data_IF_684889659091
#
_entry.id   IF_684889659091
#
_cell.length_a   1.000
_cell.length_b   1.000
_cell.length_c   1.000
_cell.angle_alpha   90.00
_cell.angle_beta   90.00
_cell.angle_gamma   90.00
#
_symmetry.space_group_name_H-M   'P 1'
#
loop_
_entity.id
_entity.type
_entity.pdbx_description
1 polymer ?
#
# COMPACT_ATOMS: atom_id res chain seq x y z
N UNK A 1 -4.50 22.09 13.08
CA UNK A 1 -4.51 21.47 12.09
C UNK A 1 -3.67 20.06 11.97
N UNK A 2 -3.92 18.99 11.49
CA UNK A 2 -3.29 17.93 11.89
C UNK A 2 -2.30 17.70 10.78
N UNK A 3 -2.83 17.94 9.26
CA UNK A 3 -1.35 17.91 8.20
C UNK A 3 -0.50 18.99 8.81
N UNK A 4 -0.73 20.03 9.23
CA UNK A 4 0.40 20.99 9.20
C UNK A 4 1.51 20.27 10.59
N UNK A 5 0.88 19.85 11.87
CA UNK A 5 1.30 19.20 12.76
C UNK A 5 2.25 18.11 11.87
N UNK A 6 2.00 17.27 11.07
CA UNK A 6 3.02 16.25 10.52
C UNK A 6 4.07 16.71 9.84
N UNK A 7 3.21 18.13 8.61
CA UNK A 7 4.68 18.28 7.86
C UNK A 7 5.82 19.39 8.77
N UNK A 8 5.72 19.94 10.13
CA UNK A 8 6.67 20.59 10.77
C UNK A 8 6.83 19.55 12.43
N UNK A 9 6.78 18.20 11.54
CA UNK A 9 7.33 17.51 12.72
C UNK A 9 7.92 16.01 12.20
N UNK A 10 8.66 15.21 12.70
CA UNK A 10 9.21 14.09 12.46
C UNK A 10 8.62 12.70 11.93
N UNK A 11 7.20 13.21 12.07
CA UNK A 11 6.29 11.90 12.25
C UNK A 11 6.08 11.74 10.35
N UNK A 12 5.62 10.25 10.26
CA UNK A 12 5.83 10.22 8.91
C UNK A 12 3.90 9.82 8.64
N UNK A 13 3.14 10.09 9.30
CA UNK A 13 1.74 9.98 9.22
C UNK A 13 0.94 10.23 10.83
N UNK A 14 -0.17 10.80 10.72
CA UNK A 14 -0.94 11.02 12.11
C UNK A 14 -1.21 9.74 12.58
N UNK A 15 -0.79 9.71 14.10
CA UNK A 15 -1.25 7.95 14.37
C UNK A 15 -2.73 8.12 14.82
N UNK A 16 -2.79 9.33 15.72
CA UNK A 16 -4.34 9.69 16.24
C UNK A 16 -5.57 9.37 14.90
N UNK A 17 -5.15 9.80 14.09
CA UNK A 17 -6.14 9.83 12.63
C UNK A 17 -6.30 8.23 12.07
N UNK A 18 -5.30 7.53 11.55
CA UNK A 18 -4.99 6.45 12.11
C UNK A 18 -6.13 5.34 12.88
N UNK A 19 -5.89 5.71 14.03
CA UNK A 19 -6.30 5.21 14.75
C UNK A 19 -7.52 5.17 15.39
N UNK A 20 -8.47 6.58 14.49
CA UNK A 20 -9.98 6.62 14.55
C UNK A 20 -10.35 5.73 13.62
N UNK A 21 -9.66 5.87 12.32
CA UNK A 21 -10.20 4.63 11.29
C UNK A 21 -10.06 3.46 11.46
N UNK A 22 -9.40 3.12 12.51
CA UNK A 22 -9.11 0.82 12.67
C UNK A 22 -10.37 0.89 14.03
N UNK A 23 -10.64 2.35 14.57
CA UNK A 23 -11.64 2.28 15.59
C UNK A 23 -13.03 1.85 15.23
N UNK A 24 -12.95 2.70 14.24
CA UNK A 24 -14.28 2.54 13.09
C UNK A 24 -14.76 1.52 12.03
N UNK A 25 -13.38 0.84 11.90
CA UNK A 25 -13.21 -0.85 11.05
C UNK A 25 -12.68 -0.24 9.46
N UNK A 26 -12.65 1.12 9.68
CA UNK A 26 -12.65 1.73 8.14
C UNK A 26 -11.01 0.78 7.24
N UNK A 27 -10.51 0.51 8.05
CA UNK A 27 -9.06 -0.15 7.48
C UNK A 27 -9.29 -2.18 6.95
N UNK A 28 -10.52 -2.32 7.52
CA UNK A 28 -11.04 -3.32 7.06
C UNK A 28 -12.30 -3.98 6.12
N UNK A 29 -12.61 -2.22 5.47
CA UNK A 29 -14.08 -2.24 5.09
C UNK A 29 -14.13 -3.67 3.81
N UNK A 30 -13.29 -3.46 3.10
CA UNK A 30 -13.38 -4.39 2.12
C UNK A 30 -12.44 -6.39 2.05
N UNK A 31 -12.14 -6.20 3.19
CA UNK A 31 -11.81 -7.48 4.25
C UNK A 31 -12.83 -8.22 4.40
N UNK A 32 -13.20 -9.80 4.26
CA UNK A 32 -14.06 -10.54 4.73
C UNK A 32 -14.19 -10.73 6.20
N UNK A 33 -15.15 -10.93 6.58
CA UNK A 33 -15.72 -11.09 7.78
C UNK A 33 -14.99 -12.65 8.28
N UNK A 34 -14.91 -13.30 8.03
CA UNK A 34 -14.28 -14.38 8.00
C UNK A 34 -12.29 -14.54 8.88
N UNK A 35 -12.04 -13.21 8.02
CA UNK A 35 -10.28 -12.33 8.23
C UNK A 35 -10.94 -11.10 9.42
N UNK A 36 -12.30 -10.85 9.85
CA UNK A 36 -12.23 -9.77 10.68
C UNK A 36 -12.27 -8.40 9.83
N UNK A 37 -12.95 -8.83 9.09
CA UNK A 37 -13.35 -7.22 8.23
C UNK A 37 -14.98 -6.47 8.11
N UNK A 38 -15.14 -6.35 7.74
CA UNK A 38 -16.69 -5.90 7.43
C UNK A 38 -16.97 -6.35 6.63
N UNK A 39 -16.48 -7.21 5.53
CA UNK A 39 -16.91 -7.66 3.77
C UNK A 39 -18.09 -6.77 3.16
N UNK A 40 -17.80 -5.43 3.36
CA UNK A 40 -18.53 -4.31 2.44
C UNK A 40 -18.17 -4.19 1.48
N UNK A 41 -18.26 -3.67 0.45
CA UNK A 41 -18.10 -3.75 -1.31
C UNK A 41 -17.19 -2.31 -1.58
N UNK A 42 -16.34 -2.55 -2.71
CA UNK A 42 -15.43 -1.03 -3.01
C UNK A 42 -16.18 0.07 -3.02
N UNK A 43 -17.29 -0.10 -3.32
CA UNK A 43 -18.31 1.45 -3.37
C UNK A 43 -17.97 2.25 -1.95
N UNK A 44 -18.55 1.04 -0.89
CA UNK A 44 -18.21 1.89 0.67
C UNK A 44 -16.70 2.51 0.60
N UNK A 45 -15.82 2.06 -0.03
CA UNK A 45 -14.77 2.28 0.30
C UNK A 45 -13.93 3.68 -0.61
N UNK A 46 -15.10 3.59 -1.55
CA UNK A 46 -14.97 4.95 -2.22
C UNK A 46 -15.41 6.38 -1.91
N UNK A 47 -15.96 5.78 -1.17
CA UNK A 47 -16.94 7.04 -0.48
C UNK A 47 -15.95 7.43 1.02
N UNK A 48 -15.51 6.17 1.64
CA UNK A 48 -14.31 6.35 2.66
C UNK A 48 -13.26 7.51 1.82
N UNK A 49 -12.67 7.32 0.73
CA UNK A 49 -11.15 7.13 0.10
C UNK A 49 -11.89 9.28 -0.41
N UNK A 50 -12.97 8.98 -0.64
CA UNK A 50 -13.51 10.81 -0.95
C UNK A 50 -13.15 11.53 0.90
N UNK A 51 -13.87 11.32 1.42
CA UNK A 51 -13.91 12.28 3.14
C UNK A 51 -12.03 11.65 3.38
N UNK A 52 -11.78 11.26 3.18
CA UNK A 52 -9.76 11.13 3.31
C UNK A 52 -9.26 12.30 2.56
N UNK A 53 -9.89 12.10 1.11
CA UNK A 53 -9.15 13.10 0.25
C UNK A 53 -9.19 14.49 0.62
N UNK A 54 -10.71 15.02 1.36
CA UNK A 54 -11.57 15.92 1.37
C UNK A 54 -10.56 16.73 2.54
N UNK A 55 -10.54 15.64 3.72
CA UNK A 55 -9.66 16.28 4.64
C UNK A 55 -8.21 16.25 4.65
N UNK A 56 -7.39 15.80 3.14
CA UNK A 56 -6.50 15.40 3.29
C UNK A 56 -5.42 14.51 4.58
N UNK A 57 -5.99 13.74 4.56
CA UNK A 57 -5.70 12.67 5.59
C UNK A 57 -4.26 12.22 5.53
N UNK A 58 -3.29 12.52 6.37
CA UNK A 58 -2.02 12.16 6.38
C UNK A 58 -1.78 10.77 7.08
N UNK A 59 -2.49 9.65 6.71
CA UNK A 59 -2.25 8.10 6.54
C UNK A 59 -1.99 7.28 5.71
N UNK A 60 -1.17 6.02 6.00
CA UNK A 60 -1.27 4.93 5.09
C UNK A 60 -1.93 4.40 4.62
N UNK A 61 -3.36 5.38 4.11
CA UNK A 61 -4.92 4.16 3.72
C UNK A 61 -4.06 3.62 2.37
N UNK A 62 -3.76 4.82 1.49
CA UNK A 62 -3.65 4.37 0.10
C UNK A 62 -2.48 2.77 -0.37
N UNK A 63 -1.66 3.10 0.17
CA UNK A 63 -0.66 2.15 0.32
C UNK A 63 -1.36 0.77 1.15
N UNK A 64 -1.66 0.81 2.53
CA UNK A 64 -2.13 -0.45 3.30
C UNK A 64 -3.55 -0.73 2.73
N UNK A 65 -4.69 -0.28 2.51
CA UNK A 65 -5.80 -0.70 2.30
C UNK A 65 -6.14 -1.09 0.64
N UNK A 66 -5.51 0.15 0.08
CA UNK A 66 -5.89 0.17 -1.24
C UNK A 66 -5.24 -0.69 -2.53
N UNK A 67 -3.94 -0.89 -1.98
CA UNK A 67 -2.98 -1.62 -2.90
C UNK A 67 -2.79 -2.99 -1.88
N UNK A 68 -2.01 -3.17 -0.63
CA UNK A 68 -1.68 -4.07 -0.12
C UNK A 68 -2.30 -5.21 0.35
N UNK A 69 -3.84 -4.45 1.04
CA UNK A 69 -4.84 -5.21 1.86
C UNK A 69 -5.10 -5.81 0.30
N UNK A 70 -5.61 -5.24 -0.59
CA UNK A 70 -6.01 -5.72 -1.72
C UNK A 70 -5.40 -6.41 -2.31
N UNK A 71 -4.13 -6.61 -2.61
CA UNK A 71 -3.15 -7.49 -3.39
C UNK A 71 -3.48 -9.12 -2.37
N UNK A 72 -2.81 -8.67 -0.68
CA UNK A 72 -3.59 -9.99 -0.29
C UNK A 72 -4.77 -10.72 -0.24
N UNK A 73 -6.01 -9.94 -0.40
CA UNK A 73 -7.10 -10.78 -0.31
C UNK A 73 -7.32 -11.31 -1.55
N UNK A 74 -6.99 -11.29 -3.07
CA UNK A 74 -7.10 -11.25 -4.27
C UNK A 74 -6.21 -12.37 -3.98
N UNK A 75 -5.01 -12.51 -4.26
CA UNK A 75 -3.42 -13.47 -4.59
C UNK A 75 -3.05 -14.27 -3.23
N UNK A 76 -3.62 -13.37 -2.12
CA UNK A 76 -2.61 -14.10 -0.80
C UNK A 76 -2.87 -15.56 -0.99
N UNK A 77 -2.24 -16.43 -0.69
CA UNK A 77 -2.14 -17.75 -0.05
C UNK A 77 -3.41 -18.26 1.30
N UNK A 78 -4.18 -19.05 0.88
CA UNK A 78 -5.10 -19.05 2.76
C UNK A 78 -4.36 -18.68 3.96
N UNK A 79 -3.16 -18.86 4.17
CA UNK A 79 -2.31 -18.95 5.17
C UNK A 79 -1.97 -17.82 5.25
N UNK A 80 -1.55 -16.88 4.10
CA UNK A 80 -1.20 -15.63 4.40
C UNK A 80 -2.26 -14.49 5.01
N UNK A 81 -4.09 -15.16 3.98
CA UNK A 81 -4.84 -14.23 4.02
C UNK A 81 -5.49 -14.11 5.61
N UNK A 82 -5.11 -15.59 6.10
CA UNK A 82 -5.70 -15.97 7.87
C UNK A 82 -4.20 -15.34 8.72
N UNK A 83 -2.81 -15.05 7.89
CA UNK A 83 -2.35 -14.49 9.17
C UNK A 83 -2.59 -13.13 8.62
N UNK A 84 -2.11 -12.24 7.61
CA UNK A 84 -1.97 -10.67 7.88
C UNK A 84 -3.77 -10.10 7.56
N UNK A 85 -5.17 -10.79 7.05
CA UNK A 85 -5.64 -9.74 7.01
C UNK A 85 -6.31 -9.34 8.16
N UNK A 86 -6.73 -10.30 9.20
CA UNK A 86 -7.18 -9.75 10.50
C UNK A 86 -6.16 -8.84 11.51
N UNK A 87 -4.74 -8.77 11.02
CA UNK A 87 -3.83 -7.39 11.51
C UNK A 87 -3.93 -6.03 10.83
N UNK A 88 -4.11 -6.71 9.62
CA UNK A 88 -4.58 -5.51 8.57
C UNK A 88 -5.95 -4.72 9.12
N UNK A 89 -6.80 -5.27 9.15
CA UNK A 89 -8.32 -5.05 9.51
C UNK A 89 -8.38 -4.30 10.70
N UNK A 90 -7.31 -4.80 12.07
CA UNK A 90 -7.32 -4.30 13.41
C UNK A 90 -6.39 -3.57 13.23
N UNK A 91 -5.36 -2.64 12.06
CA UNK A 91 -4.56 -2.14 12.13
C UNK A 91 -3.12 -1.90 13.10
N UNK A 92 -3.10 -3.15 13.26
CA UNK A 92 -1.71 -3.50 14.19
C UNK A 92 -0.46 -3.95 13.40
N UNK A 93 -0.85 -3.99 11.75
CA UNK A 93 0.12 -3.32 11.05
C UNK A 93 -0.32 -2.87 9.74
N UNK A 94 0.80 -2.09 9.22
CA UNK A 94 0.49 -0.99 8.36
C UNK A 94 1.51 -1.76 7.55
N UNK A 95 0.34 -2.60 5.70
CA UNK A 95 1.53 -2.79 4.68
C UNK A 95 1.73 -1.92 3.69
N UNK A 96 2.53 -2.26 2.73
CA UNK A 96 2.85 -1.00 1.64
C UNK A 96 3.05 -2.36 0.30
N UNK A 97 2.88 -1.41 -0.77
CA UNK A 97 3.33 -2.17 -2.01
C UNK A 97 4.33 -1.41 -3.06
N UNK A 98 5.22 -2.52 -3.30
CA UNK A 98 6.30 -1.84 -3.98
C UNK A 98 6.63 -2.59 -5.02
N UNK A 99 6.31 -1.75 -6.59
CA UNK A 99 5.89 -2.01 -7.78
C UNK A 99 7.33 -1.50 -8.30
N UNK A 100 7.52 0.00 -8.13
CA UNK A 100 8.83 0.54 -9.03
C UNK A 100 10.09 0.37 -8.57
N UNK A 101 11.34 0.51 -9.60
CA UNK A 101 13.05 0.50 -9.03
C UNK A 101 12.86 1.12 -9.68
N UNK A 102 12.77 2.14 -10.73
CA UNK A 102 12.95 3.76 -11.18
C UNK A 102 12.37 4.31 -11.25
N UNK A 103 12.99 5.68 -12.08
CA UNK A 103 12.13 6.87 -12.69
C UNK A 103 11.08 6.22 -14.24
N UNK A 104 11.61 5.23 -14.42
CA UNK A 104 11.26 4.20 -15.26
C UNK A 104 9.58 4.28 -15.16
N UNK A 105 9.01 3.74 -16.13
CA UNK A 105 7.27 3.06 -15.81
C UNK A 105 7.82 1.80 -15.65
N UNK A 106 6.53 0.95 -14.63
CA UNK A 106 7.45 -0.23 -14.88
C UNK A 106 6.49 -1.37 -15.34
N UNK A 107 7.19 -1.90 -16.13
CA UNK A 107 6.11 -2.85 -17.28
C UNK A 107 6.73 -4.49 -16.97
N UNK A 108 6.47 -5.57 -17.30
CA UNK A 108 6.94 -6.59 -17.27
C UNK A 108 8.50 -7.12 -17.91
N UNK A 109 9.30 -5.95 -18.54
CA UNK A 109 10.19 -6.28 -19.63
C UNK A 109 11.18 -5.69 -18.49
N UNK A 110 10.88 -5.05 -17.96
CA UNK A 110 11.80 -3.78 -16.65
C UNK A 110 11.87 -4.19 -15.16
N UNK A 111 11.59 -5.62 -14.56
CA UNK A 111 11.50 -5.86 -13.26
C UNK A 111 12.23 -6.45 -12.74
N UNK A 112 13.44 -6.21 -12.11
CA UNK A 112 14.52 -6.37 -11.61
C UNK A 112 14.84 -7.32 -10.66
N UNK A 113 13.96 -6.68 -9.79
CA UNK A 113 13.80 -7.32 -8.48
C UNK A 113 13.48 -9.05 -8.79
N UNK A 114 14.09 -10.03 -7.90
CA UNK A 114 13.67 -10.95 -8.45
C UNK A 114 13.72 -11.89 -6.94
N UNK A 115 12.75 -13.37 -7.08
CA UNK A 115 12.33 -14.05 -6.28
C UNK A 115 13.01 -15.73 -6.52
N UNK A 116 13.74 -16.10 -5.68
CA UNK A 116 13.82 -17.39 -5.61
C UNK A 116 14.70 -18.41 -4.42
N UNK A 117 13.96 -19.17 -4.13
CA UNK A 117 13.78 -20.21 -3.08
C UNK A 117 13.58 -19.70 -1.69
N UNK A 118 12.36 -19.23 -2.02
CA UNK A 118 12.18 -18.37 -0.59
C UNK A 118 12.56 -16.89 -0.67
N UNK A 119 13.73 -16.38 -1.17
CA UNK A 119 14.59 -15.32 -1.31
C UNK A 119 13.91 -14.14 -1.36
N UNK A 120 14.05 -12.37 -1.62
CA UNK A 120 13.86 -11.47 -2.45
C UNK A 120 15.28 -11.00 -2.91
N UNK A 121 16.14 -10.33 -3.90
CA UNK A 121 17.01 -9.48 -3.91
C UNK A 121 16.41 -8.56 -5.18
N UNK A 122 17.08 -7.57 -4.96
CA UNK A 122 16.80 -6.62 -5.57
C UNK A 122 16.27 -5.00 -4.93
N UNK A 123 15.96 -3.89 -5.56
CA UNK A 123 15.51 -2.65 -4.92
C UNK A 123 13.70 -2.45 -5.39
N UNK A 124 13.41 -1.88 -4.96
CA UNK A 124 12.04 -0.81 -5.12
C UNK A 124 12.47 0.37 -4.22
N UNK A 125 11.67 1.39 -5.68
CA UNK A 125 11.64 2.85 -5.44
C UNK A 125 11.19 3.57 -6.34
N UNK A 126 10.33 4.82 -6.01
CA UNK A 126 9.61 4.74 -4.80
C UNK A 126 8.79 3.97 -4.36
N UNK A 127 9.04 3.28 -2.74
CA UNK A 127 7.93 2.73 -2.29
C UNK A 127 7.16 3.32 -0.95
N UNK A 128 5.75 3.45 -1.37
CA UNK A 128 5.07 4.47 -0.41
C UNK A 128 4.60 4.28 0.91
N UNK A 129 4.79 5.18 2.13
CA UNK A 129 4.79 4.32 3.27
C UNK A 129 6.15 3.29 3.56
N UNK A 130 6.92 3.37 3.03
CA UNK A 130 8.18 2.24 3.03
C UNK A 130 8.99 2.37 3.88
N UNK A 131 9.13 3.25 4.55
CA UNK A 131 9.88 3.80 5.74
C UNK A 131 9.41 3.22 6.90
N UNK A 132 8.52 3.18 7.01
CA UNK A 132 7.96 2.21 8.74
C UNK A 132 6.51 1.79 8.70
N UNK A 133 6.37 1.15 7.35
CA UNK A 133 5.83 -0.31 7.21
C UNK A 133 6.14 -1.58 7.20
N UNK A 134 5.15 -2.37 7.78
CA UNK A 134 5.88 -3.46 8.75
C UNK A 134 5.94 -4.79 7.64
N UNK A 135 4.79 -4.83 6.44
CA UNK A 135 4.86 -6.08 5.57
C UNK A 135 4.78 -4.87 4.12
N UNK A 136 5.45 -5.75 2.91
CA UNK A 136 5.29 -5.06 1.88
C UNK A 136 4.97 -6.40 0.75
N UNK A 137 3.93 -5.84 -0.09
CA UNK A 137 3.99 -6.73 -0.87
C UNK A 137 4.68 -6.70 -2.23
N UNK A 138 5.81 -6.92 -2.74
CA UNK A 138 7.01 -6.93 -3.90
C UNK A 138 6.26 -7.53 -5.16
N UNK A 139 6.33 -6.65 -6.04
CA UNK A 139 6.43 -7.08 -7.52
C UNK A 139 7.57 -7.68 -7.94
N UNK A 140 8.19 -9.15 -8.29
CA UNK A 140 8.91 -9.35 -8.60
C UNK A 140 8.77 -10.17 -10.04
N UNK A 141 10.11 -10.59 -10.56
CA UNK A 141 10.35 -11.91 -11.20
C UNK A 141 10.55 -13.07 -10.77
N UNK A 142 9.87 -13.94 -10.71
CA UNK A 142 10.47 -15.34 -9.86
C UNK A 142 11.59 -15.79 -10.79
N UNK A 143 12.63 -16.30 -10.05
CA UNK A 143 13.65 -17.09 -11.39
C UNK A 143 13.41 -18.54 -11.62
N UNK A 144 12.97 -19.37 -11.18
CA UNK A 144 11.81 -20.54 -11.92
C UNK A 144 11.45 -20.44 -12.74
N UNK A 145 10.15 -19.59 -12.83
CA UNK A 145 9.53 -19.39 -14.31
C UNK A 145 9.44 -18.45 -15.33
N UNK A 146 10.32 -17.57 -14.78
CA UNK A 146 10.93 -16.37 -15.60
C UNK A 146 9.56 -15.34 -16.03
N UNK A 147 8.60 -15.83 -14.71
CA UNK A 147 7.09 -14.44 -14.83
C UNK A 147 7.19 -13.43 -13.80
N UNK A 148 5.90 -12.68 -14.56
CA UNK A 148 5.94 -11.69 -13.28
C UNK A 148 5.46 -12.15 -11.95
N UNK A 149 5.34 -12.13 -10.79
CA UNK A 149 4.55 -12.50 -9.65
C UNK A 149 4.67 -11.28 -8.44
N UNK A 150 3.99 -11.70 -7.48
CA UNK A 150 4.09 -11.12 -6.07
C UNK A 150 4.65 -11.97 -4.92
N UNK A 151 5.38 -11.38 -4.28
CA UNK A 151 5.77 -11.98 -2.79
C UNK A 151 5.45 -11.01 -1.08
N UNK A 152 5.62 -11.19 -0.41
CA UNK A 152 5.48 -11.06 1.12
C UNK A 152 6.62 -10.92 1.85
N UNK A 153 6.93 -10.25 2.22
CA UNK A 153 7.96 -9.76 2.89
C UNK A 153 7.52 -8.76 4.38
N UNK A 154 8.09 -9.66 5.71
CA UNK A 154 8.09 -8.54 6.84
C UNK A 154 9.56 -7.60 6.57
N UNK A 155 9.15 -6.53 6.97
CA UNK A 155 9.88 -5.19 6.48
C UNK A 155 10.79 -5.56 7.65
N UNK A 156 10.84 -5.67 8.70
CA UNK A 156 11.56 -6.00 9.71
C UNK A 156 12.78 -7.47 9.78
N UNK A 157 12.76 -8.01 8.55
CA UNK A 157 13.52 -9.41 8.59
C UNK A 157 14.97 -9.11 8.23
N UNK A 158 15.46 -10.16 8.22
CA UNK A 158 17.34 -9.54 7.74
C UNK A 158 17.12 -9.26 6.15
N UNK A 159 18.39 -8.65 5.68
CA UNK A 159 19.34 -8.72 4.60
C UNK A 159 17.97 -7.30 3.89
N UNK A 160 17.31 -6.74 4.50
CA UNK A 160 16.21 -5.24 4.25
C UNK A 160 17.27 -3.97 4.73
N UNK A 161 17.48 -3.57 3.76
CA UNK A 161 17.98 -1.98 4.13
C UNK A 161 16.77 -1.31 3.70
N UNK A 162 16.12 0.19 4.33
CA UNK A 162 15.16 1.12 4.00
C UNK A 162 15.98 2.73 4.02
N UNK A 163 15.76 3.42 3.08
CA UNK A 163 16.42 4.84 3.02
C UNK A 163 15.04 5.56 2.46
N UNK A 164 14.71 6.26 3.74
CA UNK A 164 14.16 7.25 3.34
C UNK A 164 13.82 8.57 2.50
N UNK A 165 13.05 8.55 1.38
CA UNK A 165 13.40 9.75 0.03
C UNK A 165 12.58 10.89 0.48
N UNK A 166 13.17 12.08 -0.14
CA UNK A 166 12.57 13.04 -0.42
C UNK A 166 12.10 13.48 -1.50
N UNK A 167 10.68 14.19 -1.79
CA UNK A 167 9.77 14.03 -1.87
C UNK A 167 9.10 15.25 -2.03
N UNK A 168 8.22 15.84 -3.43
CA UNK A 168 8.15 16.93 -3.30
C UNK A 168 6.59 17.37 -2.28
N UNK A 169 5.90 16.32 -2.45
CA UNK A 169 4.57 15.88 -1.33
C UNK A 169 5.65 15.45 0.04
N UNK A 170 5.51 16.32 0.56
CA UNK A 170 5.97 15.82 2.19
C UNK A 170 4.65 15.25 3.05
N UNK A 171 3.74 15.29 2.67
CA UNK A 171 2.68 14.88 3.16
C UNK A 171 2.58 13.11 3.03
N UNK A 172 3.26 12.37 2.29
CA UNK A 172 3.31 11.17 2.10
C UNK A 172 4.65 10.56 2.23
N UNK A 173 5.17 9.87 2.87
CA UNK A 173 6.43 9.09 3.05
C UNK A 173 6.43 8.04 1.84
N UNK A 174 7.88 8.30 1.33
CA UNK A 174 8.24 7.41 0.58
C UNK A 174 9.86 6.81 0.70
N UNK A 175 9.86 5.38 0.96
CA UNK A 175 11.51 5.07 0.80
C UNK A 175 11.73 4.28 -0.70
N UNK A 176 13.59 4.48 -0.77
CA UNK A 176 13.94 3.06 -1.15
C UNK A 176 14.03 1.71 -0.33
N UNK A 177 13.86 0.69 -0.78
CA UNK A 177 14.06 -0.16 0.17
C UNK A 177 14.53 -1.47 -1.01
N UNK A 178 16.14 -1.88 -0.14
CA UNK A 178 16.95 -2.65 -0.72
C UNK A 178 16.73 -4.27 -0.29
N UNK A 179 16.75 -5.03 -1.07
CA UNK A 179 17.06 -6.49 -0.56
C UNK A 179 17.74 -7.54 -0.66
N UNK A 180 18.51 -7.99 0.07
CA UNK A 180 19.79 -8.54 -0.31
C UNK A 180 19.48 -10.15 0.38
N UNK A 181 18.79 -10.95 -0.12
CA UNK A 181 18.41 -12.50 -0.12
C UNK A 181 17.24 -12.21 1.30
N UNK A 182 16.75 -11.37 1.05
CA UNK A 182 15.32 -11.12 2.74
C UNK A 182 14.59 -12.27 2.25
N UNK A 183 13.78 -12.50 3.29
CA UNK A 183 13.20 -13.86 3.31
C UNK A 183 12.09 -13.38 3.06
N UNK A 184 11.21 -14.14 2.29
CA UNK A 184 10.00 -14.21 1.61
C UNK A 184 9.00 -14.74 0.92
N UNK A 185 7.57 -14.77 0.99
CA UNK A 185 6.54 -15.91 0.92
C UNK A 185 6.27 -15.39 -0.05
N UNK A 186 6.13 -16.01 -1.49
CA UNK A 186 5.78 -16.14 -3.27
C UNK A 186 3.89 -15.84 -2.91
N UNK A 187 3.28 -15.18 -3.25
CA UNK A 187 1.99 -15.20 -3.35
C UNK A 187 1.22 -16.33 -4.67
N UNK A 188 0.20 -16.16 -4.30
CA UNK A 188 -0.60 -17.00 -5.84
C UNK A 188 -0.75 -15.97 -6.75
N UNK A 189 -0.41 -16.36 -7.75
CA UNK A 189 -0.31 -15.62 -9.24
C UNK A 189 -1.15 -16.35 -10.27
N UNK A 190 -2.35 -15.63 -10.70
CA UNK A 190 -2.52 -16.30 -12.54
C UNK A 190 -1.93 -16.53 -13.33
N UNK A 191 -1.94 -17.44 -14.41
CA UNK A 191 -1.11 -17.65 -15.59
C UNK A 191 -0.40 -16.11 -16.33
N UNK A 192 -1.17 -14.84 -16.10
CA UNK A 192 -0.46 -13.32 -15.90
C UNK A 192 -0.57 -12.99 -14.96
N UNK A 193 0.48 -13.19 -14.41
CA UNK A 193 1.00 -12.26 -13.16
C UNK A 193 1.01 -10.61 -13.71
N UNK A 194 1.26 -10.44 -14.11
CA UNK A 194 0.97 -8.65 -14.46
C UNK A 194 -0.19 -8.09 -15.26
N UNK A 195 -1.26 -9.50 -15.36
CA UNK A 195 -2.60 -8.65 -15.25
C UNK A 195 -2.99 -8.90 -14.05
N UNK A 196 -2.32 -9.67 -12.84
CA UNK A 196 -2.86 -9.66 -11.56
C UNK A 196 -2.62 -8.42 -10.99
N UNK A 197 -0.95 -8.19 -11.22
CA UNK A 197 -0.31 -6.50 -10.73
C UNK A 197 -1.44 -5.53 -11.35
N UNK A 198 -1.66 -5.24 -12.11
CA UNK A 198 -2.67 -3.98 -12.91
C UNK A 198 -4.24 -4.43 -12.76
N UNK A 199 -4.65 -5.03 -12.32
CA UNK A 199 -5.87 -5.40 -11.30
C UNK A 199 -6.25 -4.84 -10.38
N UNK A 200 -4.87 -4.80 -9.26
CA UNK A 200 -4.52 -3.84 -8.19
C UNK A 200 -4.48 -2.35 -8.46
N UNK A 201 -3.68 -2.21 -9.59
CA UNK A 201 -3.27 -0.97 -9.72
C UNK A 201 -4.94 -0.12 -10.39
N UNK A 202 -5.52 -0.52 -11.29
CA UNK A 202 -6.45 -0.94 -11.38
C UNK A 202 -7.86 0.08 -10.56
N UNK A 203 -7.69 -1.27 -8.98
CA UNK A 203 -8.75 -0.91 -8.14
C UNK A 203 -8.23 0.25 -7.18
N UNK A 204 -6.80 0.43 -7.14
CA UNK A 204 -6.61 1.96 -6.68
C UNK A 204 -6.87 2.94 -7.29
N UNK A 205 -7.07 2.82 -8.60
CA UNK A 205 -6.84 3.98 -9.37
C UNK A 205 -7.91 4.59 -9.10
N UNK A 206 -9.39 3.74 -9.06
CA UNK A 206 -10.67 4.17 -8.99
C UNK A 206 -10.79 5.13 -7.73
N UNK A 207 -9.94 3.96 -6.81
CA UNK A 207 -9.87 4.49 -5.05
C UNK A 207 -9.50 5.98 -4.86
N UNK A 208 -8.07 6.32 -5.09
CA UNK A 208 -7.10 7.30 -5.84
C UNK A 208 -8.50 8.67 -6.09
N UNK A 209 -8.94 8.25 -7.16
CA UNK A 209 -9.73 9.11 -7.91
C UNK A 209 -10.66 9.47 -6.85
N UNK A 210 -11.87 8.97 -6.00
CA UNK A 210 -12.38 9.65 -5.50
C UNK A 210 -11.48 10.28 -4.09
N UNK A 211 -10.78 9.98 -3.43
CA UNK A 211 -9.81 10.98 -2.87
C UNK A 211 -9.17 12.06 -3.40
N UNK A 212 -8.97 12.11 -5.05
CA UNK A 212 -8.74 13.54 -5.37
C UNK A 212 -10.24 14.36 -5.55
N UNK A 213 -11.25 13.31 -5.74
CA UNK A 213 -12.54 14.55 -6.38
C UNK A 213 -12.79 15.57 -4.77
N UNK A 214 -12.58 14.53 -4.09
CA UNK A 214 -12.67 15.41 -2.41
C UNK A 214 -11.84 16.18 -1.76
N UNK A 215 -10.75 16.08 -2.45
CA UNK A 215 -9.56 17.30 -2.19
C UNK A 215 -10.14 18.64 -2.97
N UNK A 216 -10.62 18.04 -4.41
CA UNK A 216 -10.67 19.41 -5.05
C UNK A 216 -12.02 20.07 -4.54
N UNK A 217 -13.41 19.38 -4.03
CA UNK A 217 -14.41 19.80 -3.55
C UNK A 217 -13.83 20.64 -2.47
N UNK A 218 -13.25 20.54 -1.52
CA UNK A 218 -12.59 21.19 -0.41
C UNK A 218 -11.68 22.26 -0.97
N UNK A 219 -11.11 22.38 -2.04
CA UNK A 219 -10.41 23.75 -2.50
C UNK A 219 -11.46 24.42 -3.00
N UNK A 220 -12.26 23.56 -4.05
CA UNK A 220 -13.37 24.29 -4.33
C UNK A 220 -14.59 25.45 -3.20
N UNK A 221 -14.87 24.54 -2.01
CA UNK A 221 -15.61 25.40 -1.00
C UNK A 221 -14.32 26.86 -0.77
N UNK A 222 -13.34 25.83 -0.45
CA UNK A 222 -12.39 27.36 0.58
C UNK A 222 -12.26 28.30 -0.61
N UNK A 223 -12.30 28.33 -1.43
CA UNK A 223 -11.75 29.29 -3.17
C UNK A 223 -13.71 30.54 -3.07
N UNK A 224 -14.51 29.55 -2.79
CA UNK A 224 -15.90 30.21 -2.94
C UNK A 224 -16.12 30.62 -1.90
N UNK A 225 -15.55 30.30 -0.05
CA UNK A 225 -15.48 31.23 0.89
C UNK A 225 -14.77 32.59 1.19
N UNK A 226 -13.59 32.76 0.18
CA UNK A 226 -12.95 33.73 0.16
C UNK A 226 -13.29 34.59 -0.88
N UNK A 227 -13.90 34.13 -1.66
CA UNK A 227 -14.18 35.12 -3.06
C UNK A 227 -15.51 36.32 -2.19
#
# INVERSE_FOLDING_TARGET
>A
DVVREILESDKNYSDKVWRGLVDLGLTGTTIPEEYGGLGLSPLELCVIAEELGRASAPVPFSSSVYLATEAIKLFGTEKQKENYLPKLALGEIIATFALPESAIEPNPDNIQCTFSSGKLTGKKMPVPDGSYADLCVVVIKDKASDSIGMSLVDLSSEGIEKKTLSTLDQTRDHAEIIFNNAPSEIMNSSDDGWGDVQQILDIAAVLISFEQIGGAEASLNMAKEYA
#
